data_IF_980396293331
#
_entry.id   IF_980396293331
#
_cell.length_a   1.000
_cell.length_b   1.000
_cell.length_c   1.000
_cell.angle_alpha   90.00
_cell.angle_beta   90.00
_cell.angle_gamma   90.00
#
_symmetry.space_group_name_H-M   'P 1'
#
loop_
_entity.id
_entity.type
_entity.pdbx_description
1 polymer ?
#
# COMPACT_ATOMS: atom_id res chain seq x y z
N UNK A 1 7.39 -23.74 5.31
CA UNK A 1 6.56 -24.58 6.08
C UNK A 1 5.61 -23.84 7.14
N UNK A 2 5.93 -22.49 7.19
CA UNK A 2 5.99 -21.47 8.31
C UNK A 2 4.60 -20.56 7.41
N UNK A 3 4.89 -20.27 5.92
CA UNK A 3 3.54 -19.79 4.98
C UNK A 3 2.70 -20.33 4.95
N UNK A 4 2.51 -21.54 4.69
CA UNK A 4 1.57 -22.53 4.58
C UNK A 4 0.23 -22.62 5.95
N UNK A 5 0.41 -22.05 7.11
CA UNK A 5 -0.21 -22.00 8.09
C UNK A 5 -1.15 -20.63 7.92
N UNK A 6 -0.82 -19.62 7.12
CA UNK A 6 -1.69 -18.05 6.79
C UNK A 6 -3.12 -18.28 6.34
N UNK A 7 -4.06 -17.72 7.14
CA UNK A 7 -4.79 -17.56 5.72
C UNK A 7 -4.40 -17.36 4.80
N UNK A 8 -5.28 -16.91 3.65
CA UNK A 8 -4.92 -17.14 2.22
C UNK A 8 -6.47 -16.85 1.39
N UNK A 9 -6.54 -15.94 1.16
CA UNK A 9 -7.84 -15.54 0.05
C UNK A 9 -7.24 -15.08 -1.42
N UNK A 10 -8.44 -15.38 -2.69
CA UNK A 10 -8.10 -15.57 -3.64
C UNK A 10 -9.25 -14.51 -4.44
N UNK A 11 -8.52 -13.55 -5.11
CA UNK A 11 -9.49 -12.13 -5.78
C UNK A 11 -9.22 -12.96 -7.46
N UNK A 12 -10.37 -13.23 -8.01
CA UNK A 12 -10.51 -13.56 -9.61
C UNK A 12 -10.12 -12.07 -10.18
N UNK A 13 -9.40 -12.85 -11.27
CA UNK A 13 -9.15 -11.54 -11.93
C UNK A 13 -10.13 -10.98 -12.64
N UNK A 14 -10.97 -9.63 -12.97
CA UNK A 14 -11.90 -9.37 -13.62
C UNK A 14 -11.65 -8.82 -15.12
N UNK A 15 -12.51 -9.40 -15.86
CA UNK A 15 -11.87 -8.69 -17.88
C UNK A 15 -12.40 -7.16 -17.84
N UNK A 16 -12.41 -6.12 -16.80
CA UNK A 16 -13.22 -5.01 -17.10
C UNK A 16 -12.03 -4.05 -16.39
N UNK A 17 -11.42 -2.86 -16.73
CA UNK A 17 -10.67 -2.09 -16.33
C UNK A 17 -11.13 -1.49 -14.66
N UNK A 18 -10.04 -1.93 -13.44
CA UNK A 18 -10.65 -1.86 -12.44
C UNK A 18 -10.80 0.17 -11.99
N UNK A 19 -10.88 0.93 -12.45
CA UNK A 19 -11.19 2.53 -12.44
C UNK A 19 -12.37 2.88 -11.64
N UNK A 20 -12.24 3.68 -10.79
CA UNK A 20 -13.43 4.03 -10.22
C UNK A 20 -14.37 2.93 -8.65
N UNK A 21 -14.68 4.20 -8.09
CA UNK A 21 -15.40 3.10 -6.73
C UNK A 21 -16.15 1.87 -7.71
N UNK A 22 -16.86 2.17 -8.39
CA UNK A 22 -17.96 1.13 -8.84
C UNK A 22 -17.21 -0.05 -9.06
N UNK A 23 -16.01 -0.23 -10.16
CA UNK A 23 -15.05 -1.08 -10.93
C UNK A 23 -14.64 -1.85 -9.79
N UNK A 24 -14.11 -0.95 -8.67
CA UNK A 24 -13.54 -1.25 -7.29
C UNK A 24 -14.34 -2.37 -6.54
N UNK A 25 -15.80 -1.85 -6.45
CA UNK A 25 -16.46 -2.72 -5.68
C UNK A 25 -17.18 -3.85 -6.05
N UNK A 26 -16.70 -4.27 -7.55
CA UNK A 26 -17.05 -5.46 -8.20
C UNK A 26 -16.00 -6.85 -7.67
N UNK A 27 -15.01 -6.36 -6.83
CA UNK A 27 -13.56 -7.15 -6.15
C UNK A 27 -14.44 -8.13 -5.12
N UNK A 28 -15.79 -7.30 -4.79
CA UNK A 28 -16.80 -7.64 -3.41
C UNK A 28 -18.11 -8.36 -3.72
N UNK A 29 -17.92 -8.48 -4.79
CA UNK A 29 -19.13 -9.14 -5.55
C UNK A 29 -18.57 -10.50 -7.09
N UNK A 30 -19.71 -11.49 -6.67
CA UNK A 30 -19.10 -12.63 -7.48
C UNK A 30 -20.44 -12.46 -8.75
N UNK A 31 -20.94 -11.52 -9.22
CA UNK A 31 -22.57 -11.81 -9.99
C UNK A 31 -21.79 -11.68 -11.48
N UNK A 32 -20.27 -11.24 -11.41
CA UNK A 32 -19.53 -11.30 -12.64
C UNK A 32 -18.85 -12.31 -13.20
N UNK A 33 -18.20 -13.31 -12.67
CA UNK A 33 -17.64 -14.46 -12.89
C UNK A 33 -18.19 -14.49 -14.81
N UNK A 34 -17.86 -14.54 -15.36
CA UNK A 34 -17.73 -14.96 -16.93
C UNK A 34 -17.74 -16.37 -16.70
N UNK A 35 -19.10 -17.07 -16.80
CA UNK A 35 -18.73 -18.52 -16.96
C UNK A 35 -18.04 -19.10 -18.41
N UNK A 36 -16.38 -19.60 -17.99
CA UNK A 36 -15.33 -19.87 -19.03
C UNK A 36 -15.98 -20.97 -19.19
N UNK A 37 -16.32 -21.68 -20.24
CA UNK A 37 -16.66 -23.01 -20.26
C UNK A 37 -15.33 -23.85 -20.04
N UNK A 38 -16.11 -24.40 -18.49
CA UNK A 38 -14.43 -25.09 -17.54
C UNK A 38 -14.69 -26.39 -18.97
N UNK A 39 -14.05 -26.56 -20.09
CA UNK A 39 -13.41 -27.55 -19.99
C UNK A 39 -12.68 -28.27 -19.28
N UNK A 40 -13.14 -28.99 -18.73
CA UNK A 40 -12.22 -30.01 -17.04
C UNK A 40 -10.73 -30.02 -18.06
N UNK A 41 -10.02 -29.74 -17.31
CA UNK A 41 -8.92 -30.05 -16.72
C UNK A 41 -9.06 -30.39 -15.25
N UNK A 42 -9.01 -31.51 -14.94
CA UNK A 42 -9.39 -32.70 -13.59
C UNK A 42 -9.01 -31.90 -12.51
N UNK A 43 -9.26 -30.75 -12.09
CA UNK A 43 -9.00 -30.06 -10.43
C UNK A 43 -9.72 -30.48 -9.44
N UNK A 44 -9.27 -30.79 -8.74
CA UNK A 44 -10.20 -31.23 -7.50
C UNK A 44 -10.55 -30.20 -7.02
N UNK A 45 -12.01 -30.20 -6.81
CA UNK A 45 -13.31 -29.42 -6.17
C UNK A 45 -12.51 -28.30 -5.64
N UNK A 46 -12.11 -27.20 -5.70
CA UNK A 46 -11.69 -25.71 -5.25
C UNK A 46 -13.29 -25.42 -4.28
N UNK A 47 -13.21 -26.08 -2.98
CA UNK A 47 -13.98 -25.41 -1.79
C UNK A 47 -14.13 -24.29 -1.95
N UNK A 48 -15.03 -23.95 -1.00
CA UNK A 48 -15.21 -22.11 -0.96
C UNK A 48 -13.78 -21.54 -0.51
N UNK A 49 -13.98 -20.93 -1.65
CA UNK A 49 -12.05 -19.88 -1.40
C UNK A 49 -12.71 -18.86 -0.16
N UNK A 50 -12.35 -18.22 0.41
CA UNK A 50 -12.99 -17.05 1.27
C UNK A 50 -12.48 -15.84 0.17
N UNK A 51 -13.67 -15.30 0.26
CA UNK A 51 -13.94 -14.21 -0.92
C UNK A 51 -13.03 -12.80 0.08
N UNK A 52 -12.65 -11.53 -0.54
CA UNK A 52 -11.95 -10.89 -0.09
C UNK A 52 -13.08 -9.75 0.86
N UNK A 53 -13.91 -9.81 0.42
CA UNK A 53 -15.00 -9.76 1.89
C UNK A 53 -15.23 -10.25 3.00
N UNK A 54 -14.67 -11.67 3.37
CA UNK A 54 -14.62 -11.84 4.42
C UNK A 54 -13.18 -11.42 5.05
N UNK A 55 -12.22 -11.29 4.12
CA UNK A 55 -10.89 -11.08 4.83
C UNK A 55 -11.00 -9.16 5.41
N UNK A 56 -12.31 -7.87 4.55
CA UNK A 56 -12.18 -7.47 4.93
C UNK A 56 -12.92 -7.26 6.37
N UNK A 57 -14.03 -8.17 6.15
CA UNK A 57 -14.49 -8.23 8.00
C UNK A 57 -13.99 -8.63 8.68
N UNK A 58 -12.93 -9.31 8.63
CA UNK A 58 -12.02 -9.98 9.73
C UNK A 58 -10.82 -9.14 9.91
N UNK A 59 -10.60 -7.79 9.22
CA UNK A 59 -10.20 -7.03 9.09
C UNK A 59 -10.48 -5.52 10.21
N UNK A 60 -11.75 -5.69 10.04
CA UNK A 60 -12.64 -4.61 10.61
C UNK A 60 -13.30 -4.85 12.09
N UNK A 61 -12.72 -6.36 12.37
CA UNK A 61 -13.36 -6.45 13.80
C UNK A 61 -12.41 -5.92 14.79
N UNK A 62 -10.91 -5.31 14.01
CA UNK A 62 -10.31 -4.22 14.77
C UNK A 62 -10.30 -2.80 14.33
N UNK A 63 -9.61 -1.77 15.46
CA UNK A 63 -10.23 -0.42 14.85
C UNK A 63 -8.78 0.06 14.03
N UNK A 64 -7.81 -0.60 14.00
CA UNK A 64 -6.63 0.13 13.47
C UNK A 64 -5.84 -0.91 13.43
N UNK A 65 -4.46 -0.92 12.07
CA UNK A 65 -4.06 -2.15 11.65
C UNK A 65 -3.03 -1.85 10.64
N UNK A 66 -2.18 -2.71 10.31
CA UNK A 66 -1.26 -2.34 9.03
C UNK A 66 -1.59 -3.59 8.21
N UNK A 67 -1.81 -3.57 6.83
CA UNK A 67 -1.78 -4.09 5.89
C UNK A 67 -1.22 -3.93 4.61
N UNK A 68 -0.17 -5.03 4.14
CA UNK A 68 0.91 -4.66 3.10
C UNK A 68 0.51 -5.55 1.83
N UNK A 69 0.27 -5.01 1.06
CA UNK A 69 0.07 -5.84 -1.05
C UNK A 69 1.39 -5.69 -0.78
N UNK A 70 1.61 -7.20 -1.42
CA UNK A 70 3.38 -7.66 -1.88
C UNK A 70 3.51 -7.92 -3.15
N UNK A 71 3.81 -8.09 -4.22
CA UNK A 71 4.19 -9.06 -5.15
C UNK A 71 4.91 -8.36 -6.73
N UNK A 72 4.79 -9.42 -7.46
CA UNK A 72 5.07 -8.70 -8.62
C UNK A 72 4.84 -8.12 -9.03
N UNK A 73 5.28 -6.98 -10.62
CA UNK A 73 4.69 -6.30 -11.14
C UNK A 73 3.29 -6.68 -11.83
N UNK A 74 2.52 -6.16 -12.09
CA UNK A 74 1.06 -6.18 -13.12
C UNK A 74 0.37 -7.19 -12.51
N UNK A 75 0.34 -7.30 -10.86
CA UNK A 75 -0.64 -8.38 -10.16
C UNK A 75 -1.73 -7.88 -9.71
N UNK A 76 -1.79 -6.57 -9.49
CA UNK A 76 -3.19 -5.93 -9.18
C UNK A 76 -2.99 -5.60 -8.02
N UNK A 77 -1.83 -5.36 -7.19
CA UNK A 77 -1.39 -5.10 -5.73
C UNK A 77 -2.12 -3.73 -5.20
N UNK A 78 -1.79 -2.80 -6.15
CA UNK A 78 -2.62 -1.82 -6.15
C UNK A 78 -3.92 -1.30 -5.96
N UNK A 79 -4.53 -2.41 -6.96
CA UNK A 79 -6.52 -2.37 -7.15
C UNK A 79 -6.56 -2.89 -5.79
N UNK A 80 -6.16 -4.23 -5.26
CA UNK A 80 -6.71 -4.92 -4.19
C UNK A 80 -6.10 -4.03 -2.78
N UNK A 81 -5.24 -3.19 -2.42
CA UNK A 81 -5.05 -2.40 -1.41
C UNK A 81 -6.18 -1.18 -1.74
N UNK A 82 -6.36 -0.58 -2.82
CA UNK A 82 -7.60 0.52 -3.04
C UNK A 82 -9.14 -0.22 -2.18
N UNK A 83 -9.13 -1.66 -3.08
CA UNK A 83 -10.52 -1.75 -2.87
C UNK A 83 -11.19 -2.21 -0.97
N UNK A 84 -9.49 -2.84 -0.61
CA UNK A 84 -9.59 -3.10 1.25
C UNK A 84 -9.63 -1.43 1.78
N UNK A 85 -9.15 -0.62 0.99
CA UNK A 85 -9.01 0.83 2.10
C UNK A 85 -10.75 1.24 2.16
N UNK A 86 -10.97 1.40 0.41
CA UNK A 86 -12.40 1.36 0.41
C UNK A 86 -13.65 0.84 1.67
N UNK A 87 -13.23 -0.76 1.25
CA UNK A 87 -14.59 -1.52 2.17
C UNK A 87 -14.33 -1.09 3.65
N UNK A 88 -12.88 -0.57 4.26
CA UNK A 88 -12.68 -0.63 5.32
C UNK A 88 -13.21 0.52 5.78
N UNK A 89 -13.32 1.53 5.15
CA UNK A 89 -13.95 3.29 5.36
C UNK A 89 -15.83 2.87 5.27
N UNK A 90 -15.83 2.13 4.26
CA UNK A 90 -17.58 1.74 3.90
C UNK A 90 -17.98 1.48 5.54
N UNK A 91 -16.98 0.59 5.94
CA UNK A 91 -17.12 0.06 7.45
C UNK A 91 -16.91 1.56 8.70
N UNK A 92 -16.66 2.32 8.26
CA UNK A 92 -16.34 3.39 9.36
C UNK A 92 -15.51 3.30 10.02
N UNK A 93 -14.11 2.75 9.49
CA UNK A 93 -12.72 2.97 9.61
C UNK A 93 -12.25 3.75 8.81
N UNK A 94 -11.12 4.61 9.76
CA UNK A 94 -10.55 5.62 9.32
C UNK A 94 -9.00 4.77 8.80
N UNK A 95 -8.62 5.05 7.51
CA UNK A 95 -7.98 4.74 6.69
C UNK A 95 -6.89 5.31 5.93
N UNK A 96 -5.75 4.95 5.93
CA UNK A 96 -4.53 6.17 5.06
C UNK A 96 -4.24 4.56 4.11
N UNK A 97 -4.31 5.02 2.83
CA UNK A 97 -4.19 4.53 1.27
C UNK A 97 -2.27 4.96 1.25
N UNK A 98 -1.44 4.58 1.41
CA UNK A 98 -0.27 4.77 1.22
C UNK A 98 0.51 3.89 0.05
N UNK A 99 1.50 4.65 -0.78
CA UNK A 99 2.02 3.73 -1.77
C UNK A 99 3.99 3.91 -1.64
N UNK A 100 4.56 2.89 -1.71
CA UNK A 100 6.00 3.04 -1.78
C UNK A 100 6.38 3.02 -3.72
N UNK A 101 5.73 2.73 -4.63
CA UNK A 101 5.73 2.52 -5.72
C UNK A 101 5.64 4.07 -6.66
N UNK A 102 6.96 4.78 -6.71
CA UNK A 102 6.62 5.84 -7.71
C UNK A 102 5.99 6.07 -8.90
N UNK A 103 5.90 4.85 -9.16
CA UNK A 103 4.54 4.97 -10.06
C UNK A 103 3.20 4.39 -10.64
N UNK A 104 2.71 4.43 -9.03
CA UNK A 104 1.35 3.80 -9.14
C UNK A 104 0.31 4.96 -8.57
N UNK A 105 -0.46 4.78 -9.37
CA UNK A 105 -1.58 6.76 -9.34
C UNK A 105 -2.91 6.11 -8.78
N UNK A 106 -2.54 6.18 -7.75
CA UNK A 106 -3.56 6.00 -6.45
C UNK A 106 -4.93 6.67 -7.02
N UNK A 107 -4.30 8.31 -6.79
CA UNK A 107 -5.71 9.38 -7.11
C UNK A 107 -6.47 8.57 -8.78
N UNK A 108 -5.66 8.35 -9.68
CA UNK A 108 -6.52 7.68 -11.00
C UNK A 108 -7.13 6.68 -10.57
N UNK A 109 -6.90 5.53 -9.60
CA UNK A 109 -7.45 4.46 -9.15
C UNK A 109 -8.33 4.51 -8.82
N UNK A 110 -9.06 5.59 -7.86
CA UNK A 110 -9.92 6.07 -6.92
C UNK A 110 -10.76 6.62 -7.82
N UNK A 111 -10.87 7.31 -8.81
CA UNK A 111 -11.41 7.83 -9.49
C UNK A 111 -11.89 9.55 -8.45
N UNK A 112 -12.20 9.66 -7.43
CA UNK A 112 -12.79 10.76 -6.40
C UNK A 112 -12.29 10.92 -5.18
N UNK A 113 -12.35 11.33 -4.58
CA UNK A 113 -12.07 11.60 -3.19
C UNK A 113 -13.19 11.04 -2.56
N UNK A 114 -12.82 10.22 -1.37
CA UNK A 114 -13.23 9.00 -0.79
C UNK A 114 -13.80 9.60 0.72
N UNK A 115 -14.01 10.27 1.40
CA UNK A 115 -14.57 10.84 2.93
C UNK A 115 -14.42 9.52 3.88
N UNK A 116 -12.98 10.00 4.67
CA UNK A 116 -12.57 9.17 5.37
C UNK A 116 -11.41 8.44 5.12
N UNK A 117 -10.68 8.19 4.32
CA UNK A 117 -9.94 7.84 3.75
C UNK A 117 -8.97 8.82 2.97
N UNK A 118 -7.78 8.70 3.59
CA UNK A 118 -6.25 9.76 3.52
C UNK A 118 -5.29 8.96 2.31
N UNK A 119 -5.34 9.43 1.40
CA UNK A 119 -4.53 8.90 0.13
C UNK A 119 -3.07 9.93 0.25
N UNK A 120 -2.11 9.18 0.72
CA UNK A 120 -0.88 9.50 0.28
C UNK A 120 0.20 8.62 -0.41
N UNK A 121 1.29 9.04 -1.05
CA UNK A 121 2.63 8.66 -1.75
C UNK A 121 4.06 8.88 -1.20
N UNK A 122 4.85 7.77 -1.14
CA UNK A 122 6.03 8.12 -0.21
C UNK A 122 6.56 8.80 -1.56
N UNK A 123 7.28 10.10 -1.66
CA UNK A 123 7.63 10.68 -2.34
C UNK A 123 9.43 10.79 -2.03
N UNK A 124 10.23 9.98 -2.78
CA UNK A 124 11.71 9.56 -2.27
C UNK A 124 12.33 11.25 -2.15
N UNK A 125 12.39 11.92 -3.27
CA UNK A 125 13.23 13.19 -3.04
C UNK A 125 12.39 14.07 -2.19
N UNK A 126 11.28 14.15 -2.19
CA UNK A 126 10.80 15.26 -0.73
C UNK A 126 10.96 14.54 0.39
N UNK A 127 10.80 13.50 0.53
CA UNK A 127 11.32 12.56 2.03
C UNK A 127 13.05 13.09 2.10
N UNK A 128 13.78 12.86 0.99
CA UNK A 128 15.65 13.26 0.92
C UNK A 128 15.64 14.58 1.41
N UNK A 129 14.53 15.62 0.65
CA UNK A 129 14.66 17.36 1.06
C UNK A 129 14.53 17.58 2.47
N UNK A 130 13.50 16.99 3.33
CA UNK A 130 12.85 17.16 4.69
C UNK A 130 14.12 16.30 5.26
N UNK A 131 14.40 15.22 5.33
CA UNK A 131 15.68 14.86 6.17
C UNK A 131 16.61 16.18 6.32
N UNK A 132 17.35 16.03 4.77
CA UNK A 132 18.41 17.08 5.05
C UNK A 132 18.17 18.01 5.50
N UNK A 133 16.85 19.06 5.30
CA UNK A 133 16.79 20.06 6.25
C UNK A 133 16.63 20.29 7.94
N UNK A 134 16.03 18.98 7.83
CA UNK A 134 16.17 18.68 9.64
C UNK A 134 17.10 18.40 9.86
N UNK A 135 18.60 17.40 9.77
CA UNK A 135 19.54 17.41 10.03
C UNK A 135 20.56 18.64 9.82
N UNK A 136 20.21 19.18 9.00
CA UNK A 136 20.35 20.80 8.71
C UNK A 136 20.46 21.90 9.49
N UNK A 137 19.33 21.76 10.20
CA UNK A 137 18.80 22.80 10.93
C UNK A 137 18.70 21.95 12.88
N UNK A 138 19.09 20.80 12.88
CA UNK A 138 19.00 20.32 14.45
C UNK A 138 20.82 20.06 14.42
N UNK A 139 21.55 19.60 13.42
CA UNK A 139 23.16 19.14 13.77
C UNK A 139 23.96 20.27 13.27
N UNK A 140 23.40 20.99 12.11
CA UNK A 140 24.53 21.95 11.09
C UNK A 140 24.47 23.60 12.00
N UNK A 141 23.40 23.01 12.80
CA UNK A 141 23.38 24.89 13.58
C UNK A 141 23.98 24.42 14.79
N UNK A 142 24.85 23.77 15.31
CA UNK A 142 26.44 23.66 16.28
C UNK A 142 27.52 23.58 15.66
N UNK A 143 27.77 23.78 14.43
CA UNK A 143 28.63 23.22 13.54
C UNK A 143 29.49 24.87 13.15
N UNK A 144 30.26 24.68 12.90
CA UNK A 144 31.39 26.32 12.31
C UNK A 144 31.23 25.86 10.72
N UNK A 145 31.38 26.62 9.76
CA UNK A 145 31.24 26.71 8.33
C UNK A 145 31.91 25.90 7.61
N UNK A 146 32.94 25.30 8.47
CA UNK A 146 33.60 23.89 7.73
C UNK A 146 32.98 22.98 7.69
N UNK A 147 32.48 22.73 8.85
CA UNK A 147 31.47 21.37 9.58
C UNK A 147 30.42 21.49 9.05
N UNK A 148 29.74 22.78 8.70
CA UNK A 148 28.56 22.70 7.76
C UNK A 148 28.66 22.38 6.47
N UNK A 149 29.72 22.58 5.99
CA UNK A 149 30.09 22.25 4.40
C UNK A 149 30.35 20.86 4.65
N UNK A 150 30.78 19.95 5.55
CA UNK A 150 31.58 18.99 5.39
C UNK A 150 30.16 17.72 5.90
N UNK A 151 29.25 18.53 6.57
CA UNK A 151 28.07 17.87 6.70
C UNK A 151 26.91 17.65 5.73
N UNK A 152 26.85 19.03 5.19
CA UNK A 152 26.04 19.02 3.35
C UNK A 152 26.52 18.33 2.59
N UNK A 153 27.73 17.66 2.48
CA UNK A 153 28.53 16.48 1.60
C UNK A 153 27.90 15.56 1.92
N UNK A 154 28.40 14.85 3.32
CA UNK A 154 27.76 13.45 3.76
C UNK A 154 26.22 13.40 3.55
N UNK A 155 25.31 14.53 3.74
CA UNK A 155 24.13 13.72 3.24
C UNK A 155 23.55 13.94 2.06
N UNK A 156 24.66 14.20 1.00
CA UNK A 156 24.44 13.93 -0.23
C UNK A 156 24.21 12.14 -0.56
N UNK A 157 25.22 11.86 0.34
CA UNK A 157 25.39 10.11 -0.16
C UNK A 157 24.03 9.34 -0.03
N UNK A 158 24.19 8.27 -1.00
CA UNK A 158 22.90 7.44 -1.15
C UNK A 158 21.95 6.73 0.28
N UNK A 159 23.11 6.30 1.44
CA UNK A 159 23.11 6.22 2.39
C UNK A 159 21.82 7.02 2.68
N UNK A 160 22.18 8.87 2.47
CA UNK A 160 20.60 9.41 3.23
C UNK A 160 19.88 9.43 2.34
N UNK A 161 20.06 9.19 1.42
CA UNK A 161 18.38 8.71 0.73
C UNK A 161 17.50 7.58 1.10
N UNK A 162 18.36 6.49 1.45
CA UNK A 162 17.86 5.40 1.59
C UNK A 162 17.21 5.54 3.79
N UNK A 163 17.95 5.98 4.65
CA UNK A 163 17.28 6.61 5.25
C UNK A 163 16.40 7.50 5.76
N UNK A 164 16.56 8.47 4.79
CA UNK A 164 15.62 9.47 4.30
C UNK A 164 13.51 8.95 4.23
N UNK A 165 13.85 7.86 2.98
CA UNK A 165 12.95 6.80 3.04
C UNK A 165 12.45 6.07 3.83
N UNK A 166 13.19 5.52 4.23
CA UNK A 166 13.07 4.79 5.62
C UNK A 166 11.98 5.04 6.66
N UNK A 167 12.49 6.40 6.88
CA UNK A 167 11.83 7.18 7.94
C UNK A 167 10.14 7.63 7.62
N UNK A 168 9.65 7.81 6.35
CA UNK A 168 8.52 8.19 5.84
C UNK A 168 8.30 6.68 5.91
N UNK A 169 8.41 6.08 5.23
CA UNK A 169 8.21 4.28 5.15
C UNK A 169 7.34 3.90 7.04
N UNK A 170 8.54 4.77 8.28
CA UNK A 170 8.56 4.56 8.86
C UNK A 170 7.54 5.09 10.14
N UNK A 171 7.25 6.53 9.60
CA UNK A 171 6.26 7.33 9.81
C UNK A 171 4.69 6.66 9.41
N UNK A 172 4.52 6.29 8.05
CA UNK A 172 3.67 5.76 7.97
C UNK A 172 2.87 4.51 8.62
N UNK A 173 3.95 4.04 8.73
CA UNK A 173 3.50 2.31 9.65
C UNK A 173 3.09 2.68 10.93
N UNK A 174 3.56 3.79 11.69
CA UNK A 174 3.61 4.07 13.28
C UNK A 174 1.97 4.76 13.29
N UNK A 175 1.28 5.38 12.05
CA UNK A 175 -0.18 5.78 11.99
C UNK A 175 -1.09 4.32 12.34
N UNK A 176 -0.33 3.33 12.04
CA UNK A 176 -0.98 1.75 12.25
C UNK A 176 -1.68 1.69 13.40
N UNK A 177 -1.32 2.67 14.15
CA UNK A 177 -1.65 2.79 16.02
C UNK A 177 -2.80 3.12 16.43
N UNK A 178 -3.33 4.32 15.34
CA UNK A 178 -4.93 4.88 15.23
C UNK A 178 -5.76 4.79 13.98
N UNK A 179 -5.20 4.04 13.27
CA UNK A 179 -6.19 3.85 11.89
C UNK A 179 -5.66 2.93 11.16
N UNK A 180 -6.44 2.45 10.49
CA UNK A 180 -5.60 1.31 9.87
C UNK A 180 -4.49 2.31 8.39
N UNK A 181 -3.74 1.46 7.73
CA UNK A 181 -3.04 1.64 6.58
C UNK A 181 -2.61 0.22 6.26
N UNK A 182 -3.14 0.79 4.56
CA UNK A 182 -3.58 -0.01 3.61
C UNK A 182 -1.52 0.80 2.97
N UNK A 183 -0.90 -0.32 2.92
CA UNK A 183 0.18 0.37 2.15
C UNK A 183 0.68 -0.82 0.71
N UNK A 184 0.54 -0.26 -0.10
CA UNK A 184 0.80 -0.65 -1.86
C UNK A 184 2.77 -0.78 -2.08
N UNK A 185 2.83 -1.95 -1.59
CA UNK A 185 4.31 -1.63 -2.14
C UNK A 185 4.79 -1.76 -3.78
N UNK A 186 6.08 -1.54 -3.82
CA UNK A 186 6.67 -1.46 -5.15
C UNK A 186 6.29 -2.63 -5.54
N UNK A 187 6.41 -3.11 -7.14
CA UNK A 187 7.10 -4.91 -7.38
C UNK A 187 8.17 -5.25 -6.51
N UNK A 188 8.11 -6.40 -5.78
CA UNK A 188 9.44 -7.49 -5.57
C UNK A 188 10.04 -7.73 -7.01
N UNK A 189 11.23 -7.77 -7.21
CA UNK A 189 12.33 -7.74 -8.15
C UNK A 189 12.73 -6.75 -8.93
N UNK A 190 12.48 -5.36 -8.36
CA UNK A 190 13.60 -4.15 -8.81
C UNK A 190 14.58 -4.09 -7.36
N UNK A 191 15.61 -5.31 -7.18
CA UNK A 191 16.19 -4.65 -6.77
C UNK A 191 18.09 -4.62 -7.38
#
# INVERSE_FOLDING_TARGET
PALAALPRDTVSLKSVNMVGLEALATLFHDEDAPQADAQDTGGQGIGQQPHLAGLVDQLAEADHGLVMTMGKGGVGKTTVAAAIAIALVQRGKKVLLTTTDPAAHLSTTLGNDVDGLEVSAIDPEKAIQEYRDHVMASKGAKLDDAGRAALAEDLMSPCTEEIAVFQQFSRAVNKARDQFVIMDTAPTGHT
#
